data_IF_670792451169
#
_entry.id   IF_670792451169
#
_cell.length_a   1.000
_cell.length_b   1.000
_cell.length_c   1.000
_cell.angle_alpha   90.00
_cell.angle_beta   90.00
_cell.angle_gamma   90.00
#
_symmetry.space_group_name_H-M   'P 1'
#
loop_
_entity.id
_entity.type
_entity.pdbx_description
1 polymer ?
#
# COMPACT_ATOMS: atom_id res chain seq x y z
N UNK A 1 5.09 -7.48 -32.33
CA UNK A 1 5.33 -8.41 -31.13
C UNK A 1 4.87 -8.10 -30.06
N UNK A 2 4.31 -9.33 -29.26
CA UNK A 2 3.78 -8.68 -27.48
C UNK A 2 4.27 -8.48 -26.74
N UNK A 3 4.15 -7.79 -25.98
CA UNK A 3 5.19 -7.38 -25.03
C UNK A 3 5.51 -8.80 -23.55
N UNK A 4 6.20 -9.32 -23.50
CA UNK A 4 6.87 -9.97 -22.86
C UNK A 4 5.82 -10.00 -21.12
N UNK A 5 5.43 -8.60 -20.79
CA UNK A 5 5.10 -8.28 -19.83
C UNK A 5 3.01 -8.82 -20.03
N UNK A 6 2.79 -8.27 -20.92
CA UNK A 6 1.25 -8.57 -21.47
C UNK A 6 1.19 -10.17 -21.51
N UNK A 7 2.23 -11.05 -22.27
CA UNK A 7 1.74 -12.86 -22.51
C UNK A 7 1.93 -12.99 -21.05
N UNK A 8 3.23 -12.66 -20.08
CA UNK A 8 3.29 -12.80 -18.99
C UNK A 8 1.47 -13.00 -17.96
N UNK A 9 0.94 -11.27 -18.01
CA UNK A 9 -0.54 -11.31 -17.58
C UNK A 9 -1.51 -12.47 -18.13
N UNK A 10 -1.73 -11.82 -19.16
CA UNK A 10 -2.44 -13.37 -19.87
C UNK A 10 -1.96 -14.41 -19.42
N UNK A 11 -1.26 -14.88 -19.20
CA UNK A 11 -0.87 -16.53 -19.12
C UNK A 11 -1.37 -16.76 -17.86
N UNK A 12 -0.88 -16.04 -16.74
CA UNK A 12 -1.32 -16.17 -15.36
C UNK A 12 -3.20 -15.91 -15.37
N UNK A 13 -3.51 -14.97 -15.91
CA UNK A 13 -4.98 -15.04 -15.96
C UNK A 13 -5.91 -16.34 -16.27
N UNK A 14 -4.94 -16.74 -17.30
CA UNK A 14 -6.26 -17.72 -18.40
C UNK A 14 -5.80 -19.37 -17.24
N UNK A 15 -4.85 -19.32 -16.06
CA UNK A 15 -4.65 -20.20 -15.08
C UNK A 15 -5.80 -19.72 -13.81
N UNK A 16 -5.86 -18.43 -13.60
CA UNK A 16 -7.29 -18.09 -12.70
C UNK A 16 -8.12 -17.95 -12.86
N UNK A 17 -8.69 -18.21 -14.25
CA UNK A 17 -9.98 -18.69 -14.77
C UNK A 17 -10.82 -20.51 -14.44
N UNK A 18 -9.21 -21.04 -14.12
CA UNK A 18 -10.13 -22.43 -13.67
C UNK A 18 -10.03 -22.73 -12.13
N UNK A 19 -11.15 -23.55 -12.31
CA UNK A 19 -11.36 -24.00 -10.98
C UNK A 19 -10.19 -24.62 -10.26
N UNK A 20 -10.06 -24.18 -9.21
CA UNK A 20 -9.06 -25.19 -8.52
C UNK A 20 -7.58 -24.34 -7.94
N UNK A 21 -6.46 -25.24 -7.43
CA UNK A 21 -5.24 -24.34 -7.39
C UNK A 21 -4.11 -24.38 -8.06
N UNK A 22 -3.84 -23.01 -8.14
CA UNK A 22 -2.75 -23.20 -9.25
C UNK A 22 -1.02 -22.56 -8.32
N UNK A 23 -0.44 -23.59 -9.17
CA UNK A 23 1.13 -23.14 -8.17
C UNK A 23 1.59 -22.36 -8.51
N UNK A 24 2.51 -21.47 -7.97
CA UNK A 24 3.26 -19.99 -8.14
C UNK A 24 4.44 -20.73 -8.80
N UNK A 25 4.86 -21.97 -8.61
CA UNK A 25 6.04 -22.44 -9.55
C UNK A 25 5.70 -22.59 -10.65
N UNK A 26 4.38 -22.40 -11.61
CA UNK A 26 4.24 -22.98 -12.98
C UNK A 26 4.15 -21.25 -13.41
N UNK A 27 3.84 -19.91 -12.71
CA UNK A 27 4.10 -18.95 -12.85
C UNK A 27 5.59 -18.12 -13.38
N UNK A 28 6.31 -18.78 -12.26
CA UNK A 28 7.63 -18.93 -12.50
C UNK A 28 8.91 -18.44 -14.30
N UNK A 29 8.26 -19.40 -14.75
CA UNK A 29 9.54 -19.36 -15.86
C UNK A 29 8.64 -17.71 -16.63
N UNK A 30 7.39 -17.48 -16.58
CA UNK A 30 6.85 -16.68 -17.30
C UNK A 30 7.40 -15.13 -16.69
N UNK A 31 7.32 -15.17 -15.43
CA UNK A 31 7.94 -13.86 -14.38
C UNK A 31 9.27 -14.00 -14.84
N UNK A 32 10.16 -14.84 -14.96
CA UNK A 32 11.53 -14.46 -15.20
C UNK A 32 11.34 -14.41 -16.90
N UNK A 33 10.75 -14.64 -17.71
CA UNK A 33 11.12 -14.69 -19.06
C UNK A 33 10.55 -12.93 -19.40
N UNK A 34 9.93 -12.13 -18.32
CA UNK A 34 9.23 -10.60 -18.77
C UNK A 34 10.26 -9.77 -18.03
N UNK A 35 12.19 -10.26 -17.73
CA UNK A 35 13.03 -9.21 -17.54
C UNK A 35 12.46 -8.11 -16.53
N UNK A 36 11.59 -7.81 -15.68
CA UNK A 36 11.29 -6.96 -15.00
C UNK A 36 12.61 -6.05 -14.35
N UNK A 37 12.56 -4.84 -14.70
CA UNK A 37 13.64 -3.79 -14.00
C UNK A 37 13.36 -3.97 -12.18
N UNK A 38 12.23 -4.49 -12.06
CA UNK A 38 12.00 -4.40 -10.52
C UNK A 38 12.68 -6.04 -10.05
N UNK A 39 12.90 -7.30 -11.09
CA UNK A 39 13.48 -8.36 -10.33
C UNK A 39 14.28 -8.99 -11.40
N UNK A 40 15.22 -8.18 -11.87
CA UNK A 40 16.41 -8.23 -12.86
C UNK A 40 17.71 -9.65 -12.69
N UNK A 41 17.20 -10.28 -11.80
CA UNK A 41 17.71 -11.66 -11.47
C UNK A 41 16.78 -12.83 -11.72
N UNK A 42 15.58 -12.69 -11.64
CA UNK A 42 14.24 -13.69 -12.04
C UNK A 42 15.02 -15.35 -12.23
N UNK A 43 15.30 -15.26 -13.19
CA UNK A 43 15.45 -16.52 -13.87
C UNK A 43 17.07 -16.81 -13.83
N UNK A 44 18.06 -15.95 -12.91
CA UNK A 44 19.23 -16.58 -12.53
C UNK A 44 19.55 -17.25 -10.88
N UNK A 45 20.78 -17.74 -10.54
CA UNK A 45 21.09 -18.02 -9.03
C UNK A 45 21.25 -17.16 -8.21
N UNK A 46 21.22 -15.72 -8.78
CA UNK A 46 21.71 -14.75 -7.87
C UNK A 46 20.47 -14.41 -7.18
N UNK A 47 20.41 -13.85 -6.14
CA UNK A 47 20.00 -13.29 -5.18
C UNK A 47 19.35 -11.92 -5.37
N UNK A 48 18.51 -11.50 -5.63
CA UNK A 48 17.88 -10.12 -5.56
C UNK A 48 17.33 -9.41 -4.39
N UNK A 49 18.05 -9.03 -3.24
CA UNK A 49 17.36 -9.14 -2.20
C UNK A 49 16.46 -7.53 -2.55
N UNK A 50 16.62 -6.93 -2.94
CA UNK A 50 16.28 -5.85 -2.89
C UNK A 50 14.68 -6.09 -3.42
N UNK A 51 14.64 -6.72 -4.53
CA UNK A 51 13.53 -7.09 -4.94
C UNK A 51 12.51 -8.48 -3.95
N UNK A 52 13.09 -8.99 -2.95
CA UNK A 52 12.70 -10.03 -1.75
C UNK A 52 12.33 -9.01 -0.91
N UNK A 53 12.98 -8.13 -0.57
CA UNK A 53 12.51 -7.00 0.69
C UNK A 53 10.90 -5.99 -0.21
N UNK A 54 11.07 -5.87 -1.46
CA UNK A 54 9.93 -5.29 -1.79
C UNK A 54 9.01 -6.11 -1.59
N UNK A 55 8.71 -7.30 -1.78
CA UNK A 55 7.83 -8.42 -1.92
C UNK A 55 7.52 -8.32 -0.24
N UNK A 56 8.30 -8.67 0.29
CA UNK A 56 8.12 -8.81 2.24
C UNK A 56 7.22 -7.77 2.51
N UNK A 57 7.42 -6.71 2.43
CA UNK A 57 7.07 -5.99 2.51
C UNK A 57 5.36 -5.55 2.31
N UNK A 58 5.08 -6.17 0.82
CA UNK A 58 4.15 -5.90 0.48
C UNK A 58 2.94 -7.60 0.82
N UNK A 59 3.19 -8.44 2.03
CA UNK A 59 2.64 -9.38 2.51
C UNK A 59 3.17 -9.35 3.46
N UNK A 60 1.68 -10.10 4.36
CA UNK A 60 1.98 -10.37 5.74
C UNK A 60 3.31 -10.99 6.27
N UNK A 61 3.66 -10.83 7.65
CA UNK A 61 4.62 -11.19 8.01
C UNK A 61 4.33 -12.72 8.13
N UNK A 62 3.61 -13.08 8.18
CA UNK A 62 3.34 -14.36 8.69
C UNK A 62 3.26 -15.46 7.14
N UNK A 63 3.65 -14.75 6.17
CA UNK A 63 4.02 -15.40 4.69
C UNK A 63 4.64 -16.75 4.36
N UNK A 64 5.28 -16.67 5.05
CA UNK A 64 6.51 -17.99 4.78
C UNK A 64 6.13 -19.74 6.01
N UNK A 65 4.86 -18.78 6.63
CA UNK A 65 3.92 -20.32 6.95
C UNK A 65 2.86 -20.33 6.28
N UNK A 66 2.63 -19.53 5.30
CA UNK A 66 1.33 -19.63 4.45
C UNK A 66 1.63 -20.75 3.48
N UNK A 67 0.71 -21.83 2.66
CA UNK A 67 0.62 -22.56 1.73
C UNK A 67 0.08 -22.27 0.72
N UNK A 68 -1.14 -21.58 0.98
CA UNK A 68 -2.38 -21.59 -0.24
C UNK A 68 -3.20 -20.11 0.01
N UNK A 69 -3.08 -18.95 -0.59
CA UNK A 69 -3.57 -17.74 -0.36
C UNK A 69 -4.82 -18.14 -1.57
N UNK A 70 -5.62 -17.53 -0.84
CA UNK A 70 -7.13 -17.39 -1.32
C UNK A 70 -7.55 -16.48 -1.48
N UNK A 71 -7.51 -15.67 -2.67
CA UNK A 71 -8.09 -14.82 -3.11
C UNK A 71 -9.53 -14.18 -3.96
N UNK A 72 -10.40 -12.86 -3.83
CA UNK A 72 -11.47 -12.50 -3.81
C UNK A 72 -11.68 -11.34 -3.79
N UNK A 73 -12.91 -10.89 -4.36
CA UNK A 73 -13.58 -9.83 -5.05
C UNK A 73 -14.12 -9.52 -4.10
N UNK A 74 -14.94 -10.29 -3.21
CA UNK A 74 -16.13 -10.84 -2.34
C UNK A 74 -15.37 -11.39 -0.92
N UNK A 75 -15.33 -10.75 0.15
CA UNK A 75 -15.59 -11.34 1.58
C UNK A 75 -16.38 -12.47 1.75
N UNK A 76 -17.40 -12.14 1.44
CA UNK A 76 -18.81 -13.06 1.70
C UNK A 76 -18.61 -14.48 0.15
N UNK A 77 -18.25 -14.03 -0.92
CA UNK A 77 -18.10 -15.25 -1.07
C UNK A 77 -16.91 -16.27 -1.02
N UNK A 78 -16.03 -15.13 -0.14
CA UNK A 78 -14.93 -16.83 0.94
C UNK A 78 -15.52 -17.60 1.58
N UNK A 79 -16.33 -17.01 2.35
CA UNK A 79 -17.38 -17.57 3.45
C UNK A 79 -18.46 -18.62 3.27
N UNK A 80 -18.98 -18.58 1.63
CA UNK A 80 -20.07 -19.73 1.01
C UNK A 80 -18.89 -20.42 0.74
N UNK A 81 -18.01 -20.02 0.02
CA UNK A 81 -16.92 -21.16 -0.34
C UNK A 81 -16.49 -22.27 0.70
N UNK A 82 -16.99 -22.20 1.52
CA UNK A 82 -16.13 -22.88 3.09
C UNK A 82 -14.92 -22.07 3.82
N UNK A 83 -14.87 -21.27 3.76
CA UNK A 83 -13.78 -20.49 4.63
C UNK A 83 -14.26 -19.89 5.20
N UNK A 84 -14.39 -19.69 6.85
CA UNK A 84 -14.42 -19.26 7.99
C UNK A 84 -13.44 -17.75 8.26
N UNK A 85 -13.22 -17.31 7.27
CA UNK A 85 -12.16 -16.08 7.36
C UNK A 85 -12.70 -14.98 8.43
N UNK A 86 -13.89 -14.65 9.50
CA UNK A 86 -13.99 -14.02 10.45
C UNK A 86 -14.15 -14.64 11.43
N UNK A 87 -13.55 -15.55 11.56
CA UNK A 87 -12.92 -16.63 13.02
C UNK A 87 -11.28 -16.54 12.67
N UNK A 88 -10.96 -16.07 11.75
CA UNK A 88 -9.25 -15.85 10.99
C UNK A 88 -8.54 -14.79 11.91
N UNK A 89 -7.35 -15.10 12.15
CA UNK A 89 -6.38 -13.58 12.22
C UNK A 89 -6.57 -12.34 11.51
N UNK A 90 -6.74 -11.08 11.37
CA UNK A 90 -6.99 -10.49 10.62
C UNK A 90 -5.45 -9.90 10.45
N UNK A 91 -4.61 -10.03 9.74
CA UNK A 91 -3.21 -9.37 9.60
C UNK A 91 -2.66 -8.53 8.45
N UNK A 92 -2.07 -7.81 8.45
CA UNK A 92 -1.19 -6.66 8.32
C UNK A 92 -0.22 -6.78 6.98
N UNK A 93 -0.08 -5.46 5.91
CA UNK A 93 0.70 -5.44 5.17
C UNK A 93 1.29 -3.96 5.37
N UNK A 94 3.07 -4.03 5.02
CA UNK A 94 3.31 -2.61 5.52
C UNK A 94 3.11 -1.87 4.36
N UNK A 95 3.57 -2.47 3.12
CA UNK A 95 4.22 -1.38 2.05
C UNK A 95 3.20 -1.30 0.92
N UNK A 96 1.89 -2.09 1.09
CA UNK A 96 0.84 -2.17 0.21
C UNK A 96 -0.79 -2.42 1.36
N UNK A 97 -1.25 -1.78 1.93
CA UNK A 97 -2.51 -2.17 2.32
C UNK A 97 -3.52 -3.13 1.86
N UNK A 98 -4.28 -4.19 2.51
CA UNK A 98 -5.01 -5.20 1.79
C UNK A 98 -5.35 -5.91 2.98
N UNK A 99 -6.85 -5.86 2.94
CA UNK A 99 -7.49 -6.87 4.08
C UNK A 99 -7.40 -8.39 3.89
N UNK A 100 -6.28 -9.09 4.75
CA UNK A 100 -5.61 -9.68 4.82
C UNK A 100 -6.23 -11.09 6.06
N UNK A 101 -6.38 -12.38 6.05
CA UNK A 101 -6.86 -13.11 7.13
C UNK A 101 -6.01 -14.38 7.51
N UNK A 102 -5.58 -14.53 8.08
CA UNK A 102 -4.56 -15.84 8.80
C UNK A 102 -5.97 -16.93 9.20
N UNK A 103 -5.26 -17.78 9.16
CA UNK A 103 -5.73 -19.30 9.85
C UNK A 103 -4.89 -19.79 11.13
N UNK A 104 -4.26 -19.50 11.19
CA UNK A 104 -2.72 -19.38 12.20
C UNK A 104 -2.48 -20.86 11.57
N UNK A 105 -2.12 -21.21 10.26
CA UNK A 105 -2.17 -22.52 9.58
C UNK A 105 -1.72 -22.37 8.63
N UNK A 106 -1.86 -22.73 7.63
CA UNK A 106 -1.60 -22.38 6.32
C UNK A 106 -1.97 -21.41 5.25
N UNK A 107 -3.27 -20.99 5.52
CA UNK A 107 -4.38 -20.05 4.53
C UNK A 107 -4.36 -19.13 4.78
N UNK A 108 -3.82 -18.34 3.70
CA UNK A 108 -4.27 -16.64 4.14
C UNK A 108 -5.39 -16.51 3.21
N UNK A 109 -6.09 -15.73 3.22
CA UNK A 109 -7.37 -15.14 2.64
C UNK A 109 -6.96 -13.87 2.37
N UNK A 110 -6.80 -13.19 1.21
CA UNK A 110 -6.77 -11.98 0.63
C UNK A 110 -7.97 -11.04 -0.39
N UNK A 111 -8.26 -9.71 0.07
CA UNK A 111 -9.73 -9.14 -0.58
C UNK A 111 -9.09 -8.70 -1.77
N UNK A 112 -9.26 -8.54 -2.79
CA UNK A 112 -9.23 -7.82 -4.37
C UNK A 112 -9.94 -6.75 -4.75
N UNK A 113 -9.54 -5.67 -4.45
CA UNK A 113 -10.62 -4.55 -4.95
C UNK A 113 -10.65 -4.54 -6.48
N UNK A 114 -9.18 -5.03 -7.31
CA UNK A 114 -9.26 -4.85 -8.73
C UNK A 114 -8.37 -5.89 -9.28
N UNK A 115 -8.79 -5.59 -10.50
CA UNK A 115 -7.85 -6.92 -11.72
C UNK A 115 -6.44 -6.23 -11.37
N UNK A 116 -6.03 -4.89 -11.01
CA UNK A 116 -4.64 -4.78 -10.58
C UNK A 116 -3.79 -5.25 -9.43
N UNK A 117 -4.93 -4.99 -8.93
CA UNK A 117 -4.33 -5.75 -7.64
C UNK A 117 -3.96 -7.59 -7.53
N UNK A 118 -5.30 -8.14 -8.55
CA UNK A 118 -4.69 -9.65 -8.40
C UNK A 118 -2.96 -9.50 -9.01
N UNK A 119 -3.10 -8.78 -10.53
CA UNK A 119 -1.78 -8.41 -11.17
C UNK A 119 -0.55 -8.49 -9.90
N UNK A 120 -0.87 -7.18 -9.24
CA UNK A 120 0.32 -6.93 -8.12
C UNK A 120 0.83 -8.32 -6.94
N UNK A 121 -0.61 -8.59 -6.41
CA UNK A 121 -0.31 -9.90 -5.72
C UNK A 121 0.17 -11.39 -5.89
N UNK A 122 0.01 -11.36 -7.70
CA UNK A 122 0.16 -12.27 -8.27
C UNK A 122 1.95 -12.00 -8.14
N UNK A 123 2.34 -11.19 -8.95
CA UNK A 123 3.38 -10.85 -9.24
C UNK A 123 4.35 -11.05 -7.97
N UNK A 124 4.56 -10.38 -6.75
CA UNK A 124 4.65 -10.20 -5.45
C UNK A 124 5.41 -11.98 -4.75
N UNK A 125 4.03 -12.20 -4.82
CA UNK A 125 4.24 -13.69 -4.02
C UNK A 125 5.43 -14.81 -4.97
N UNK A 126 5.43 -14.57 -6.30
CA UNK A 126 6.16 -15.12 -7.52
C UNK A 126 7.39 -14.37 -6.73
N UNK A 127 7.37 -13.32 -6.62
CA UNK A 127 8.81 -12.53 -6.67
C UNK A 127 9.55 -13.01 -5.18
N UNK A 128 8.56 -13.28 -4.24
CA UNK A 128 8.76 -13.65 -2.66
C UNK A 128 9.30 -15.34 -2.60
N UNK A 129 8.86 -15.96 -3.34
CA UNK A 129 8.84 -17.33 -3.95
C UNK A 129 10.34 -17.81 -4.27
N UNK A 130 10.49 -16.77 -5.42
CA UNK A 130 11.85 -17.08 -6.34
C UNK A 130 13.20 -16.85 -5.48
N UNK A 131 12.98 -16.10 -4.80
CA UNK A 131 14.00 -15.60 -3.96
C UNK A 131 14.16 -15.89 -2.71
N UNK A 132 13.17 -16.64 -2.06
CA UNK A 132 13.25 -17.74 -0.43
C UNK A 132 13.57 -18.74 -0.89
N UNK A 133 13.16 -19.54 -2.44
CA UNK A 133 13.84 -20.50 -2.65
C UNK A 133 15.52 -20.31 -3.48
N UNK A 134 16.10 -19.55 -3.89
CA UNK A 134 17.11 -19.03 -4.32
C UNK A 134 18.35 -19.44 -2.89
N UNK A 135 17.81 -18.73 -2.02
CA UNK A 135 18.10 -18.66 -0.83
C UNK A 135 18.38 -20.07 0.16
N UNK A 136 17.06 -20.32 0.20
CA UNK A 136 17.24 -22.01 0.20
C UNK A 136 17.95 -22.90 -0.26
N UNK A 137 17.99 -22.71 -1.66
CA UNK A 137 19.44 -23.36 -2.44
C UNK A 137 20.76 -23.24 -1.86
N UNK A 138 21.22 -22.31 -1.79
CA UNK A 138 22.37 -21.71 -0.93
C UNK A 138 22.54 -22.34 0.30
N UNK A 139 21.79 -22.55 1.68
CA UNK A 139 21.28 -23.07 2.68
C UNK A 139 20.97 -24.36 3.01
N UNK A 140 20.46 -24.94 2.15
CA UNK A 140 19.99 -26.26 2.52
C UNK A 140 20.85 -27.37 2.62
N UNK A 141 22.37 -26.94 1.84
CA UNK A 141 23.52 -27.95 2.12
C UNK A 141 23.78 -28.56 3.87
N UNK A 142 23.47 -30.09 4.05
CA UNK A 142 23.29 -30.68 5.59
C UNK A 142 25.02 -29.49 6.37
N UNK A 143 25.63 -29.37 5.67
CA UNK A 143 26.70 -28.79 6.51
C UNK A 143 26.83 -27.06 6.83
N UNK A 144 25.94 -26.58 6.04
CA UNK A 144 25.56 -25.23 6.23
C UNK A 144 24.34 -24.73 6.96
N UNK A 145 23.60 -26.09 7.28
CA UNK A 145 22.34 -25.82 7.79
C UNK A 145 22.77 -26.32 8.95
N UNK A 146 23.58 -27.16 9.33
CA UNK A 146 24.42 -27.56 10.63
C UNK A 146 24.67 -26.49 11.24
N UNK A 147 25.73 -25.33 10.74
CA UNK A 147 26.32 -24.08 10.86
C UNK A 147 25.30 -23.62 11.66
N UNK A 148 24.23 -22.83 10.57
CA UNK A 148 23.17 -21.70 11.41
C UNK A 148 22.71 -22.49 13.05
N UNK A 149 22.65 -24.02 12.33
CA UNK A 149 21.74 -24.50 14.26
C UNK A 149 22.76 -24.24 14.80
N UNK A 150 24.29 -24.87 15.08
CA UNK A 150 24.95 -24.74 15.39
C UNK A 150 25.23 -22.45 16.18
N UNK A 151 25.38 -21.92 15.49
CA UNK A 151 24.93 -20.91 15.86
C UNK A 151 23.98 -20.43 16.74
N UNK A 152 23.19 -20.41 16.15
CA UNK A 152 21.91 -20.32 16.90
C UNK A 152 21.81 -21.10 18.60
N UNK A 153 21.97 -22.08 18.58
CA UNK A 153 21.83 -22.92 20.40
C UNK A 153 22.86 -22.41 20.75
N UNK A 154 24.44 -21.46 20.36
CA UNK A 154 25.03 -20.60 21.30
C UNK A 154 25.15 -19.70 21.53
N UNK A 155 23.84 -18.90 20.84
CA UNK A 155 23.86 -17.86 21.16
C UNK A 155 24.81 -16.59 20.48
N UNK A 156 25.44 -17.33 19.75
CA UNK A 156 26.85 -16.49 19.48
C UNK A 156 26.20 -15.00 18.29
N UNK A 157 26.62 -14.13 19.07
CA UNK A 157 25.89 -13.10 18.58
C UNK A 157 27.06 -13.23 16.94
N UNK A 158 26.43 -12.93 15.74
CA UNK A 158 26.80 -13.17 14.66
C UNK A 158 27.72 -11.50 14.38
N UNK A 159 29.15 -11.70 15.48
CA UNK A 159 29.72 -10.23 15.07
C UNK A 159 30.69 -10.73 14.03
N UNK A 160 30.39 -12.29 13.27
CA UNK A 160 30.92 -12.80 12.04
C UNK A 160 29.81 -12.92 11.06
N UNK A 161 29.21 -12.07 10.85
CA UNK A 161 28.10 -12.09 10.03
C UNK A 161 28.50 -12.48 8.29
N UNK A 162 29.60 -12.39 7.93
CA UNK A 162 30.29 -12.06 6.74
C UNK A 162 30.23 -13.56 6.12
N UNK A 163 30.43 -14.44 6.84
CA UNK A 163 30.22 -16.20 6.28
C UNK A 163 28.94 -15.94 5.32
N UNK A 164 27.73 -15.97 6.17
CA UNK A 164 26.58 -16.16 5.60
C UNK A 164 26.22 -14.80 4.06
N UNK A 165 26.85 -13.82 4.29
CA UNK A 165 26.77 -12.60 3.57
C UNK A 165 27.37 -13.33 2.06
N UNK A 166 28.53 -13.64 2.52
CA UNK A 166 29.63 -14.56 1.28
C UNK A 166 29.08 -15.83 0.68
N UNK A 167 28.42 -16.40 1.77
CA UNK A 167 27.61 -17.44 0.58
C UNK A 167 26.45 -17.52 0.09
N UNK A 168 25.76 -16.35 0.48
CA UNK A 168 24.83 -15.35 -0.33
C UNK A 168 25.25 -15.15 -1.66
N UNK A 169 26.40 -14.39 -1.44
CA UNK A 169 26.75 -14.14 -2.33
C UNK A 169 26.54 -12.49 -2.83
N UNK A 170 25.94 -11.61 -1.30
CA UNK A 170 25.21 -10.47 -1.84
C UNK A 170 26.28 -9.34 -0.92
N UNK A 171 25.86 -8.07 -1.87
CA UNK A 171 26.51 -6.67 -1.33
C UNK A 171 26.38 -6.51 0.41
N UNK A 172 27.14 -5.94 1.10
CA UNK A 172 27.14 -5.03 1.84
C UNK A 172 25.91 -4.07 2.41
N UNK A 173 25.61 -3.63 1.53
CA UNK A 173 24.32 -2.66 1.42
C UNK A 173 22.90 -3.68 1.14
N UNK A 174 22.54 -5.03 0.45
CA UNK A 174 21.92 -5.96 0.62
C UNK A 174 22.10 -6.77 1.69
N UNK A 175 22.80 -6.64 2.50
CA UNK A 175 22.89 -7.53 3.61
C UNK A 175 22.28 -6.83 4.62
N UNK A 176 22.35 -5.52 4.88
CA UNK A 176 21.81 -4.63 5.58
C UNK A 176 20.49 -4.63 5.41
N UNK A 177 19.39 -4.34 4.13
CA UNK A 177 18.28 -4.75 3.79
C UNK A 177 17.81 -5.87 4.32
N UNK A 178 18.57 -6.96 4.12
CA UNK A 178 18.46 -8.71 4.53
C UNK A 178 17.89 -8.64 6.25
N UNK A 179 18.72 -7.92 6.83
CA UNK A 179 19.12 -7.80 7.58
C UNK A 179 16.98 -7.12 8.78
N UNK A 180 16.95 -6.26 8.15
CA UNK A 180 15.73 -5.63 8.35
C UNK A 180 14.98 -6.29 8.09
N UNK A 181 14.53 -7.13 7.07
CA UNK A 181 13.56 -8.63 6.59
C UNK A 181 13.75 -9.50 8.00
N UNK A 182 14.35 -9.68 8.79
CA UNK A 182 14.34 -10.69 9.68
C UNK A 182 14.05 -9.88 10.98
N UNK A 183 13.53 -8.66 11.40
CA UNK A 183 12.74 -8.16 12.39
C UNK A 183 13.60 -8.74 13.53
N UNK A 184 14.98 -8.48 13.26
CA UNK A 184 16.31 -8.73 14.49
C UNK A 184 16.54 -10.13 14.79
N UNK A 185 16.22 -10.82 14.50
CA UNK A 185 16.57 -12.51 14.54
C UNK A 185 16.81 -13.30 12.91
N UNK A 186 18.38 -12.39 12.65
CA UNK A 186 18.40 -13.21 11.37
C UNK A 186 18.63 -14.99 11.35
N UNK A 187 19.17 -15.46 12.60
CA UNK A 187 19.44 -16.37 12.84
C UNK A 187 18.19 -17.96 12.60
N UNK A 188 17.39 -17.64 13.53
CA UNK A 188 16.06 -17.79 13.10
C UNK A 188 15.31 -17.98 11.90
N UNK A 189 15.82 -16.60 11.16
CA UNK A 189 15.04 -16.36 9.70
C UNK A 189 15.65 -17.62 8.77
N UNK A 190 17.14 -17.06 8.41
CA UNK A 190 17.66 -18.16 7.92
C UNK A 190 17.71 -19.98 8.52
N UNK A 191 17.20 -20.12 9.40
CA UNK A 191 17.09 -21.88 9.69
C UNK A 191 15.61 -21.64 9.30
N UNK A 192 14.70 -20.61 9.14
CA UNK A 192 13.43 -21.18 8.33
C UNK A 192 13.57 -20.87 6.77
N UNK A 193 14.19 -20.30 6.42
CA UNK A 193 14.64 -20.66 4.78
C UNK A 193 15.23 -21.93 4.58
N UNK A 194 16.45 -22.12 5.64
CA UNK A 194 17.23 -23.75 5.38
C UNK A 194 16.25 -24.43 5.29
N UNK A 195 15.17 -24.22 6.27
CA UNK A 195 14.68 -25.80 6.94
C UNK A 195 13.60 -26.37 5.47
N UNK A 196 13.01 -25.04 4.43
CA UNK A 196 12.05 -25.59 3.75
C UNK A 196 11.75 -24.83 2.56
N UNK A 197 11.72 -25.15 1.45
CA UNK A 197 11.18 -24.53 -0.19
C UNK A 197 9.59 -24.09 0.12
N UNK A 198 9.84 -22.79 -0.59
CA UNK A 198 8.36 -22.69 -0.21
C UNK A 198 7.76 -22.99 -1.77
N UNK A 199 6.49 -23.11 -1.96
CA UNK A 199 5.97 -23.56 -3.07
C UNK A 199 4.11 -23.28 -2.73
N UNK A 200 3.81 -21.63 -3.17
CA UNK A 200 2.86 -21.55 -3.03
C UNK A 200 1.69 -21.97 -3.75
N UNK A 201 0.15 -21.84 -3.62
CA UNK A 201 -0.65 -22.05 -4.41
C UNK A 201 -1.68 -21.01 -4.08
N UNK A 202 -2.33 -20.46 -5.50
CA UNK A 202 -3.30 -19.94 -5.29
C UNK A 202 -4.59 -20.41 -5.69
N UNK A 203 -5.63 -19.93 -5.12
CA UNK A 203 -7.28 -20.30 -5.29
C UNK A 203 -7.88 -18.85 -5.38
N UNK A 204 -8.52 -18.77 -6.96
CA UNK A 204 -9.52 -17.78 -6.73
C UNK A 204 -10.73 -18.15 -6.38
N UNK A 205 -11.46 -17.74 -5.36
CA UNK A 205 -12.96 -17.76 -5.17
C UNK A 205 -13.88 -16.56 -5.92
N UNK A 206 -14.58 -16.94 -6.65
CA UNK A 206 -15.81 -15.82 -6.95
C UNK A 206 -16.89 -16.53 -7.46
N UNK A 207 -17.74 -15.51 -7.20
CA UNK A 207 -19.57 -15.90 -7.57
C UNK A 207 -19.32 -15.73 -9.67
N UNK A 208 -20.43 -16.55 -9.36
CA UNK A 208 -20.66 -16.58 -10.74
C UNK A 208 -21.25 -15.55 -11.82
N UNK A 209 -21.42 -14.30 -11.21
CA UNK A 209 -22.30 -12.65 -11.68
C UNK A 209 -20.88 -12.47 -10.72
N UNK A 210 -19.72 -11.85 -10.45
CA UNK A 210 -18.75 -11.07 -10.10
C UNK A 210 -18.58 -10.25 -11.23
N UNK A 211 -19.04 -8.99 -10.81
CA UNK A 211 -18.84 -7.54 -11.32
C UNK A 211 -18.45 -6.29 -10.46
N UNK A 212 -17.01 -6.20 -10.62
CA UNK A 212 -16.29 -5.11 -10.22
C UNK A 212 -17.27 -4.04 -9.68
N UNK A 213 -18.17 -3.49 -10.64
CA UNK A 213 -18.80 -2.52 -10.91
C UNK A 213 -20.42 -2.56 -9.88
N UNK A 214 -20.45 -3.59 -9.15
CA UNK A 214 -21.70 -4.24 -8.25
C UNK A 214 -21.31 -3.83 -6.97
N UNK A 215 -20.10 -4.19 -6.70
CA UNK A 215 -19.36 -3.75 -5.33
C UNK A 215 -18.97 -2.75 -5.66
N UNK A 216 -18.74 -1.66 -6.23
CA UNK A 216 -18.31 -0.20 -6.17
C UNK A 216 -19.56 0.58 -6.07
N UNK A 217 -20.90 0.00 -7.02
CA UNK A 217 -22.02 0.76 -6.49
C UNK A 217 -22.50 0.24 -5.21
N UNK A 218 -22.71 -0.50 -4.87
CA UNK A 218 -23.15 -0.63 -3.35
C UNK A 218 -22.12 0.11 -2.14
N UNK A 219 -20.54 -0.12 -2.16
CA UNK A 219 -19.56 0.68 -1.79
C UNK A 219 -20.26 2.35 -1.62
N UNK A 220 -20.83 2.82 -3.37
CA UNK A 220 -21.54 4.28 -3.05
C UNK A 220 -22.98 4.59 -2.57
N UNK A 221 -23.45 3.21 -2.11
CA UNK A 221 -24.73 3.49 -1.63
C UNK A 221 -24.74 3.36 -0.10
N UNK A 222 -23.55 3.03 0.25
CA UNK A 222 -23.01 3.19 1.99
C UNK A 222 -22.70 4.68 2.04
N UNK A 223 -21.46 5.08 1.45
CA UNK A 223 -21.15 6.30 1.30
C UNK A 223 -22.68 7.54 1.59
N UNK A 224 -23.25 7.51 0.49
CA UNK A 224 -24.83 8.01 0.28
C UNK A 224 -24.84 8.11 1.82
N UNK A 225 -25.55 6.83 2.03
CA UNK A 225 -26.51 7.14 3.32
C UNK A 225 -25.49 7.32 4.55
N UNK A 226 -24.49 7.31 4.74
CA UNK A 226 -23.13 7.56 5.67
C UNK A 226 -23.56 9.76 5.65
N UNK A 227 -23.59 9.96 4.51
CA UNK A 227 -23.44 11.53 4.50
C UNK A 227 -24.88 12.56 4.36
N UNK A 228 -24.88 13.66 4.95
CA UNK A 228 -26.45 13.92 5.54
C UNK A 228 -26.45 15.41 4.38
N UNK A 229 -25.52 14.68 3.60
CA UNK A 229 -25.67 15.97 2.20
C UNK A 229 -25.90 15.41 0.86
N UNK A 230 -26.91 15.72 0.40
CA UNK A 230 -27.21 15.00 -1.42
C UNK A 230 -26.12 15.24 -2.42
N UNK A 231 -25.04 14.35 -2.51
CA UNK A 231 -24.18 14.06 -3.36
C UNK A 231 -24.04 14.44 -4.86
N UNK A 232 -25.29 14.11 -4.72
CA UNK A 232 -26.08 14.16 -6.24
C UNK A 232 -26.27 15.70 -6.61
N UNK A 233 -26.43 16.65 -5.46
CA UNK A 233 -27.29 17.83 -6.19
C UNK A 233 -25.90 18.58 -6.05
N UNK A 234 -24.88 18.67 -4.80
CA UNK A 234 -24.46 19.20 -4.63
C UNK A 234 -22.77 19.40 -5.22
N UNK A 235 -22.55 20.85 -6.04
CA UNK A 235 -20.97 20.72 -6.48
C UNK A 235 -20.52 19.78 -5.71
N UNK A 236 -19.10 19.38 -6.77
CA UNK A 236 -18.22 18.24 -5.91
C UNK A 236 -16.37 18.16 -6.07
N UNK A 237 -15.64 18.67 -5.50
CA UNK A 237 -14.45 18.60 -5.54
C UNK A 237 -13.66 17.38 -5.31
N UNK A 238 -13.37 16.64 -6.21
CA UNK A 238 -13.04 15.33 -5.95
C UNK A 238 -11.32 15.01 -6.15
N UNK A 239 -11.18 14.59 -4.93
CA UNK A 239 -9.50 14.38 -4.09
C UNK A 239 -9.18 13.13 -4.39
N UNK A 240 -8.21 12.46 -4.67
CA UNK A 240 -7.45 11.09 -4.25
C UNK A 240 -6.46 11.48 -3.98
N UNK A 241 -6.15 11.41 -2.60
CA UNK A 241 -5.02 11.30 -1.68
C UNK A 241 -5.14 11.02 -0.02
N UNK A 242 -4.11 11.40 0.61
CA UNK A 242 -4.12 10.44 2.10
C UNK A 242 -5.84 11.43 2.89
N UNK A 243 -6.32 10.21 3.24
CA UNK A 243 -7.61 10.68 3.87
C UNK A 243 -7.49 11.37 5.30
N UNK A 244 -6.00 11.31 5.71
CA UNK A 244 -5.75 12.15 6.52
C UNK A 244 -5.05 13.90 6.22
N UNK A 245 -4.49 13.46 5.07
CA UNK A 245 -3.66 14.92 4.63
C UNK A 245 -4.45 16.28 5.07
N UNK A 246 -6.18 16.34 4.00
CA UNK A 246 -6.60 17.39 3.87
C UNK A 246 -7.39 18.13 5.14
N UNK A 247 -7.90 16.76 5.79
CA UNK A 247 -8.13 17.17 7.04
C UNK A 247 -7.08 17.83 8.22
N UNK A 248 -6.12 17.22 8.02
CA UNK A 248 -5.37 17.31 9.06
C UNK A 248 -4.66 19.43 8.82
N UNK A 249 -4.86 19.91 7.89
CA UNK A 249 -5.05 21.04 7.15
C UNK A 249 -6.32 22.16 7.56
N UNK A 250 -7.25 21.52 7.85
CA UNK A 250 -8.38 22.17 7.92
C UNK A 250 -9.39 21.68 9.35
N UNK A 251 -8.71 21.29 10.06
CA UNK A 251 -9.48 20.72 11.60
C UNK A 251 -8.80 21.75 12.86
N UNK A 252 -7.63 22.37 12.64
CA UNK A 252 -6.83 23.30 13.89
C UNK A 252 -6.03 22.19 14.93
N UNK A 253 -6.36 21.03 14.53
CA UNK A 253 -5.76 19.57 14.73
C UNK A 253 -4.05 20.02 15.76
N UNK A 254 -3.14 21.50 15.12
CA UNK A 254 -1.78 21.18 15.64
C UNK A 254 -1.43 22.17 16.02
N UNK A 255 -2.29 22.86 16.92
CA UNK A 255 -1.99 24.05 17.93
C UNK A 255 -0.95 22.83 19.32
N UNK A 256 -0.15 23.05 19.39
CA UNK A 256 0.54 22.62 20.45
C UNK A 256 1.10 20.92 20.65
N UNK A 257 2.21 20.52 19.84
CA UNK A 257 2.11 19.19 20.41
C UNK A 257 3.55 18.80 19.74
N UNK A 258 4.99 19.26 20.51
CA UNK A 258 6.00 19.49 20.64
C UNK A 258 6.62 17.77 21.19
N UNK A 259 5.48 17.11 21.72
CA UNK A 259 5.54 15.66 22.30
C UNK A 259 4.97 14.71 21.42
N UNK A 260 4.04 15.50 20.36
CA UNK A 260 4.18 14.35 19.09
C UNK A 260 5.02 14.23 18.43
N UNK A 261 5.93 15.43 17.83
CA UNK A 261 7.17 15.21 17.24
C UNK A 261 8.46 14.18 17.86
N UNK A 262 8.03 14.73 19.63
CA UNK A 262 9.56 14.27 20.22
C UNK A 262 9.13 12.34 20.50
N UNK A 263 7.32 12.16 20.48
CA UNK A 263 7.29 10.60 20.84
C UNK A 263 7.58 9.97 19.14
N UNK A 264 7.64 10.78 18.00
CA UNK A 264 7.75 10.17 16.10
C UNK A 264 9.32 10.12 16.87
N UNK A 265 10.19 10.82 17.37
CA UNK A 265 11.21 10.86 17.16
C UNK A 265 12.05 9.77 17.52
N UNK A 266 11.54 9.37 19.08
CA UNK A 266 11.86 8.10 19.84
C UNK A 266 11.71 6.85 19.53
N UNK A 267 10.44 6.81 18.24
CA UNK A 267 9.60 5.41 17.65
C UNK A 267 10.69 5.53 16.33
N UNK A 268 11.20 6.50 15.71
CA UNK A 268 11.75 6.46 14.36
C UNK A 268 13.20 5.41 14.21
N UNK A 269 13.44 4.92 13.43
CA UNK A 269 14.83 4.05 13.38
C UNK A 269 16.06 5.51 13.15
N UNK A 270 17.18 5.18 13.14
CA UNK A 270 17.86 6.17 13.30
C UNK A 270 18.47 7.13 12.06
N UNK A 271 18.33 6.19 11.49
CA UNK A 271 18.39 6.75 9.91
C UNK A 271 17.61 8.05 9.75
N UNK A 272 16.16 7.92 9.91
CA UNK A 272 15.22 8.65 10.06
C UNK A 272 15.22 9.99 11.00
N UNK A 273 15.72 9.46 12.27
CA UNK A 273 15.72 10.53 13.57
C UNK A 273 17.36 11.28 13.19
N UNK A 274 18.54 10.85 12.19
CA UNK A 274 19.22 11.74 12.18
C UNK A 274 18.73 12.87 10.98
N UNK A 275 18.07 12.39 10.04
CA UNK A 275 17.43 13.01 8.77
C UNK A 275 16.42 14.26 9.48
N UNK A 276 15.28 14.02 10.76
CA UNK A 276 14.70 15.02 11.14
C UNK A 276 15.85 15.83 12.00
N UNK A 277 16.71 15.24 12.97
CA UNK A 277 17.29 16.34 13.46
C UNK A 277 18.27 17.27 12.69
N UNK A 278 18.61 16.84 11.51
CA UNK A 278 19.40 17.94 10.43
C UNK A 278 18.07 18.82 10.16
N UNK A 279 16.98 18.26 9.71
CA UNK A 279 15.33 19.20 9.28
C UNK A 279 15.15 20.19 10.26
N UNK A 280 15.37 19.57 11.64
CA UNK A 280 14.92 20.49 12.81
C UNK A 280 16.17 21.44 13.29
N UNK A 281 17.08 21.21 12.46
CA UNK A 281 18.05 22.53 12.86
C UNK A 281 18.18 23.47 12.46
N UNK A 282 17.23 23.52 11.04
CA UNK A 282 16.63 24.54 10.43
C UNK A 282 15.80 25.45 11.39
N UNK A 283 15.80 26.40 11.68
CA UNK A 283 14.88 27.15 12.49
C UNK A 283 13.78 28.08 11.34
N UNK A 284 13.29 27.12 10.45
CA UNK A 284 12.04 27.14 9.69
C UNK A 284 10.79 26.74 10.01
N UNK A 285 10.04 27.60 10.87
CA UNK A 285 9.00 27.33 11.29
C UNK A 285 7.86 26.46 10.04
N UNK A 286 7.95 26.71 8.80
CA UNK A 286 7.20 25.87 7.96
C UNK A 286 7.51 24.16 7.86
N UNK A 287 8.95 23.87 8.33
CA UNK A 287 9.45 22.94 8.14
C UNK A 287 8.66 22.17 9.47
N UNK A 288 9.01 22.12 10.56
CA UNK A 288 8.25 21.90 12.07
C UNK A 288 6.73 22.07 11.51
N UNK A 289 5.59 22.48 10.95
CA UNK A 289 4.28 22.20 10.60
C UNK A 289 3.95 21.19 9.85
N UNK A 290 5.33 21.36 8.44
CA UNK A 290 5.48 19.82 7.55
C UNK A 290 5.54 18.40 8.15
N UNK A 291 6.40 18.85 9.34
CA UNK A 291 6.83 17.36 10.07
C UNK A 291 5.49 16.93 11.42
N UNK A 292 5.38 18.08 11.75
CA UNK A 292 3.60 17.62 12.96
C UNK A 292 2.61 17.30 11.94
N UNK A 293 2.23 17.92 10.81
CA UNK A 293 1.27 16.86 9.79
C UNK A 293 1.61 15.18 9.47
N UNK A 294 3.09 15.68 8.99
CA UNK A 294 3.23 14.32 8.42
C UNK A 294 3.26 13.07 9.91
N UNK A 295 4.08 13.77 10.68
CA UNK A 295 3.83 12.58 12.07
C UNK A 295 2.25 12.33 12.26
N UNK A 296 1.41 13.65 12.74
CA UNK A 296 -0.06 13.74 12.43
C UNK A 296 -0.57 12.51 11.67
N UNK A 297 -0.44 12.57 10.41
CA UNK A 297 -1.27 11.03 9.61
C UNK A 297 -0.42 10.13 9.79
N UNK A 298 1.17 9.99 10.16
CA UNK A 298 0.92 8.65 10.59
C UNK A 298 0.55 8.21 11.99
N UNK A 299 0.39 8.51 12.90
CA UNK A 299 -0.18 8.29 14.29
C UNK A 299 -1.79 7.56 13.69
N UNK A 300 -2.42 8.90 12.85
CA UNK A 300 -3.83 8.65 12.22
C UNK A 300 -3.66 7.31 11.72
N UNK A 301 -3.11 6.57 10.63
CA UNK A 301 -3.10 5.68 10.50
C UNK A 301 -2.71 4.16 11.06
N UNK A 302 -1.91 4.45 12.06
CA UNK A 302 -1.67 3.22 13.01
C UNK A 302 -2.62 3.31 13.86
N UNK A 303 -3.54 4.27 13.94
CA UNK A 303 -4.65 4.50 15.47
C UNK A 303 -4.14 4.82 16.36
N UNK A 304 -3.76 5.40 17.00
CA UNK A 304 -2.42 5.66 17.77
C UNK A 304 -3.07 7.70 18.34
N UNK A 305 -3.97 8.31 17.27
CA UNK A 305 -4.76 9.63 17.47
C UNK A 305 -5.87 9.28 17.36
N UNK A 306 -6.78 9.80 18.03
CA UNK A 306 -7.95 9.97 17.79
C UNK A 306 -8.66 11.26 17.78
N UNK A 307 -8.98 11.71 16.14
CA UNK A 307 -9.42 12.67 15.26
C UNK A 307 -10.87 12.84 15.61
N UNK A 308 -11.60 12.33 16.16
CA UNK A 308 -13.13 12.58 15.83
C UNK A 308 -13.83 13.49 16.76
N UNK A 309 -13.45 14.38 17.79
CA UNK A 309 -14.00 15.58 18.51
C UNK A 309 -13.47 16.66 17.63
N UNK A 310 -12.33 16.84 16.68
CA UNK A 310 -11.66 17.88 15.91
C UNK A 310 -13.00 18.27 14.59
N UNK A 311 -12.37 16.49 14.09
CA UNK A 311 -13.43 16.61 12.56
C UNK A 311 -14.91 16.74 12.88
N UNK A 312 -15.45 16.04 14.14
CA UNK A 312 -16.96 16.28 13.78
C UNK A 312 -17.49 17.92 13.44
N UNK A 313 -16.60 18.95 14.65
CA UNK A 313 -16.49 20.16 14.80
C UNK A 313 -16.46 21.04 13.82
N UNK A 314 -15.80 20.41 12.51
CA UNK A 314 -15.39 20.83 11.23
C UNK A 314 -16.70 20.07 10.48
N UNK A 315 -17.31 19.44 10.41
CA UNK A 315 -18.05 18.79 9.96
C UNK A 315 -17.60 17.53 9.20
N UNK A 316 -16.78 16.89 8.98
CA UNK A 316 -15.84 16.40 8.22
C UNK A 316 -16.83 14.95 8.36
N UNK A 317 -16.72 14.66 7.49
CA UNK A 317 -17.51 12.67 7.83
C UNK A 317 -16.79 12.28 6.84
N UNK A 318 -16.39 11.00 7.52
CA UNK A 318 -15.77 9.84 7.76
C UNK A 318 -16.33 8.51 7.02
N UNK A 319 -16.00 7.75 5.96
CA UNK A 319 -17.03 6.95 6.03
C UNK A 319 -15.27 5.56 5.50
N UNK A 320 -15.03 4.38 6.45
CA UNK A 320 -14.05 3.35 6.49
C UNK A 320 -14.98 2.29 6.64
N UNK A 321 -14.19 0.99 6.48
CA UNK A 321 -14.46 -0.25 6.38
C UNK A 321 -15.96 -0.51 5.97
N UNK A 322 -15.41 0.14 4.55
CA UNK A 322 -16.91 -0.73 4.15
C UNK A 322 -16.63 -2.36 3.88
N UNK A 323 -18.07 -2.91 3.82
CA UNK A 323 -17.94 -4.43 3.96
C UNK A 323 -17.76 -5.06 1.90
N UNK A 324 -17.96 -3.78 1.31
CA UNK A 324 -18.09 -4.30 -0.31
C UNK A 324 -16.97 -3.89 -1.01
N UNK A 325 -16.44 -3.11 -0.63
CA UNK A 325 -15.27 -2.31 -1.51
C UNK A 325 -14.08 -1.59 -0.47
N UNK A 326 -12.92 -1.83 -0.53
CA UNK A 326 -11.80 -2.10 0.58
C UNK A 326 -11.32 0.33 0.52
N UNK A 327 -12.01 0.61 0.48
CA UNK A 327 -12.01 1.86 0.07
C UNK A 327 -12.38 3.19 1.59
N UNK A 328 -11.34 3.82 1.74
CA UNK A 328 -11.60 4.71 2.70
C UNK A 328 -11.97 6.20 2.03
N UNK A 329 -13.06 6.65 2.41
CA UNK A 329 -13.28 8.23 2.28
C UNK A 329 -13.60 9.50 2.97
N UNK A 330 -13.40 10.56 2.30
CA UNK A 330 -13.80 11.72 3.50
C UNK A 330 -14.32 12.79 2.97
N UNK A 331 -15.56 13.13 3.60
CA UNK A 331 -16.40 14.25 2.86
C UNK A 331 -15.96 15.48 3.82
N UNK A 332 -15.79 16.57 3.26
CA UNK A 332 -15.92 17.86 3.85
C UNK A 332 -16.79 18.95 3.16
N UNK A 333 -17.90 19.52 3.37
CA UNK A 333 -18.64 20.18 3.55
C UNK A 333 -17.72 21.79 3.61
N UNK A 334 -17.79 22.60 2.22
CA UNK A 334 -16.84 23.99 2.25
C UNK A 334 -17.40 25.15 3.38
N UNK A 335 -18.66 24.75 3.53
CA UNK A 335 -19.57 25.89 4.65
C UNK A 335 -19.10 25.58 5.56
N UNK A 336 -18.44 24.37 6.13
CA UNK A 336 -18.00 24.00 7.33
C UNK A 336 -16.97 24.66 8.02
N UNK A 337 -15.71 25.21 7.32
CA UNK A 337 -14.68 25.34 6.81
C UNK A 337 -14.75 26.78 7.74
N UNK A 338 -14.10 27.03 8.74
CA UNK A 338 -13.37 28.11 10.08
C UNK A 338 -12.38 28.53 9.25
N UNK A 339 -12.09 30.04 9.48
CA UNK A 339 -10.44 30.39 9.09
C UNK A 339 -9.76 30.29 10.41
N UNK A 340 -10.56 30.01 11.65
CA UNK A 340 -9.53 30.35 12.80
C UNK A 340 -8.93 28.07 13.34
N UNK A 341 -9.41 27.59 12.09
CA UNK A 341 -8.91 26.35 12.35
C UNK A 341 -7.97 25.90 11.42
N UNK A 342 -7.99 26.91 9.61
CA UNK A 342 -7.02 26.51 8.88
C UNK A 342 -5.54 26.57 9.10
N UNK A 343 -4.78 25.69 8.67
CA UNK A 343 -3.10 26.57 8.61
C UNK A 343 -3.01 27.39 7.87
N UNK A 344 -2.60 28.47 9.21
CA UNK A 344 -2.38 29.46 8.81
C UNK A 344 -1.11 29.94 7.42
N UNK A 345 -0.91 28.70 6.79
CA UNK A 345 -0.12 28.97 5.58
C UNK A 345 -1.26 29.10 4.64
N UNK A 346 -2.39 28.71 4.66
CA UNK A 346 -3.59 28.53 3.69
C UNK A 346 -3.81 29.96 3.71
N UNK A 347 -3.87 30.90 2.80
CA UNK A 347 -4.91 32.08 3.08
C UNK A 347 -5.97 31.84 1.89
N UNK A 348 -6.67 31.72 2.59
CA UNK A 348 -8.28 31.52 2.49
C UNK A 348 -8.70 33.37 1.79
N UNK A 349 -9.03 33.64 0.31
CA UNK A 349 -9.83 34.44 -0.26
C UNK A 349 -11.05 34.14 -0.55
N UNK A 350 -11.86 35.49 0.46
CA UNK A 350 -13.07 35.43 0.40
C UNK A 350 -13.85 34.34 1.32
N UNK A 351 -13.70 34.68 2.77
CA UNK A 351 -13.72 33.23 3.97
C UNK A 351 -15.30 33.63 3.83
N UNK A 352 -16.02 34.86 3.63
CA UNK A 352 -17.84 34.90 3.41
C UNK A 352 -18.33 34.25 2.51
N UNK A 353 -17.64 33.87 1.74
CA UNK A 353 -18.28 33.07 0.29
C UNK A 353 -18.22 31.87 0.70
N UNK A 354 -17.16 31.12 1.72
CA UNK A 354 -16.94 29.41 2.18
C UNK A 354 -18.35 29.24 2.74
N UNK A 355 -18.83 30.07 3.23
CA UNK A 355 -19.93 29.73 4.39
C UNK A 355 -21.08 29.94 3.62
N UNK A 356 -21.29 30.27 2.78
CA UNK A 356 -22.64 30.09 1.87
C UNK A 356 -22.63 29.34 0.30
N UNK A 357 -21.32 28.22 0.57
CA UNK A 357 -21.02 27.14 -0.34
C UNK A 357 -21.91 26.20 -0.42
N UNK A 358 -22.31 25.29 -1.31
CA UNK A 358 -23.24 23.71 -1.02
C UNK A 358 -21.88 23.02 -1.04
N UNK A 359 -21.07 23.07 -2.22
CA UNK A 359 -19.88 22.80 -2.51
C UNK A 359 -19.29 21.53 -1.19
N UNK A 360 -18.86 20.24 -1.80
CA UNK A 360 -18.42 19.47 -1.12
C UNK A 360 -17.13 18.93 -2.02
N UNK A 361 -15.84 18.84 -0.87
CA UNK A 361 -14.90 17.75 -0.99
C UNK A 361 -15.39 16.58 -1.02
N UNK A 362 -14.97 15.74 -1.96
CA UNK A 362 -14.85 14.26 -1.66
C UNK A 362 -13.63 13.90 -1.65
N UNK A 363 -13.17 13.37 -0.59
CA UNK A 363 -11.21 12.44 -0.90
C UNK A 363 -11.14 11.17 -0.71
N UNK A 364 -10.96 10.64 -1.28
CA UNK A 364 -10.91 8.60 -1.52
C UNK A 364 -9.34 8.81 -1.07
N UNK A 365 -9.01 7.34 -0.87
CA UNK A 365 -7.27 6.62 -0.42
C UNK A 365 -7.13 6.29 -1.72
N UNK A 366 -6.13 6.77 -2.00
CA UNK A 366 -5.26 6.18 -3.12
C UNK A 366 -5.71 5.03 -3.79
N UNK A 367 -6.50 4.87 -4.68
CA UNK A 367 -6.90 3.67 -5.70
C UNK A 367 -6.14 3.67 -7.02
N UNK A 368 -5.46 2.53 -7.02
CA UNK A 368 -4.30 2.10 -8.03
C UNK A 368 -5.13 1.38 -9.17
N UNK A 369 -4.84 1.45 -10.37
CA UNK A 369 -4.70 0.77 -11.66
C UNK A 369 -6.02 1.17 -11.63
N UNK A 370 -6.97 -0.04 -12.80
CA UNK A 370 -8.06 0.50 -12.80
C UNK A 370 -8.94 0.26 -12.17
N UNK A 371 -9.15 0.44 -10.58
CA UNK A 371 -10.18 0.56 -9.88
C UNK A 371 -9.95 2.46 -9.44
N UNK A 372 -9.42 2.97 -9.70
CA UNK A 372 -8.52 4.02 -9.95
C UNK A 372 -9.73 4.91 -10.96
N UNK A 373 -9.77 4.14 -11.79
CA UNK A 373 -10.94 4.63 -13.19
C UNK A 373 -12.24 4.13 -13.18
N UNK A 374 -12.58 3.11 -12.19
CA UNK A 374 -13.90 3.09 -12.00
C UNK A 374 -14.32 3.38 -11.45
N UNK A 375 -13.91 3.61 -10.00
CA UNK A 375 -14.13 5.01 -9.00
C UNK A 375 -14.63 6.11 -9.65
N UNK A 376 -13.28 7.03 -10.46
CA UNK A 376 -13.53 8.22 -11.26
C UNK A 376 -14.97 8.51 -12.03
N UNK A 377 -14.87 7.30 -12.69
CA UNK A 377 -16.40 7.16 -13.37
C UNK A 377 -17.13 7.21 -13.05
N UNK A 378 -17.58 6.15 -12.03
CA UNK A 378 -18.94 6.45 -11.05
C UNK A 378 -19.14 7.97 -9.98
N UNK A 379 -17.91 8.46 -9.65
CA UNK A 379 -18.27 10.12 -9.44
C UNK A 379 -18.82 10.93 -10.60
N UNK A 380 -17.89 10.29 -11.47
CA UNK A 380 -18.12 11.52 -12.49
C UNK A 380 -20.05 11.30 -13.19
N UNK A 381 -20.52 9.90 -12.88
CA UNK A 381 -21.66 9.88 -13.20
C UNK A 381 -23.03 9.97 -12.11
N UNK A 382 -22.32 10.15 -10.77
CA UNK A 382 -23.30 10.14 -9.56
C UNK A 382 -23.27 11.77 -9.44
N UNK A 383 -22.58 12.55 -9.26
CA UNK A 383 -21.93 13.78 -9.02
C UNK A 383 -21.93 14.92 -10.12
N UNK A 384 -22.01 15.94 -9.89
CA UNK A 384 -21.58 17.44 -10.43
C UNK A 384 -20.31 17.54 -10.37
N UNK A 385 -19.42 16.90 -10.87
CA UNK A 385 -17.61 17.03 -10.74
C UNK A 385 -17.59 18.45 -10.90
N UNK A 386 -16.29 19.36 -10.37
CA UNK A 386 -16.54 20.82 -10.76
C UNK A 386 -14.82 20.93 -10.81
N UNK A 387 -14.05 20.25 -10.05
CA UNK A 387 -12.67 20.06 -9.98
C UNK A 387 -12.07 18.59 -9.64
N UNK A 388 -10.90 17.85 -10.16
CA UNK A 388 -10.42 16.81 -9.86
C UNK A 388 -8.78 17.44 -9.48
N UNK A 389 -8.53 16.37 -8.37
CA UNK A 389 -7.19 16.60 -7.91
C UNK A 389 -7.12 15.38 -7.28
N UNK A 390 -5.37 15.21 -7.77
CA UNK A 390 -4.56 13.73 -7.95
C UNK A 390 -3.67 14.09 -7.37
N UNK A 391 -3.50 13.27 -5.92
CA UNK A 391 -2.18 13.39 -5.34
C UNK A 391 -1.42 11.98 -5.32
N UNK A 392 -0.27 12.02 -6.05
CA UNK A 392 0.75 10.58 -5.44
C UNK A 392 2.07 10.88 -5.74
N UNK A 393 2.87 9.40 -5.24
CA UNK A 393 4.26 9.84 -5.81
C UNK A 393 4.90 9.42 -6.80
N UNK A 394 5.79 9.41 -7.39
CA UNK A 394 6.08 8.96 -8.86
C UNK A 394 7.44 8.78 -8.45
N UNK A 395 7.96 7.92 -9.31
CA UNK A 395 9.35 7.60 -9.71
C UNK A 395 9.63 8.30 -10.95
N UNK A 396 11.35 9.66 -10.78
CA UNK A 396 11.33 10.34 -11.78
C UNK A 396 12.98 9.99 -12.46
N UNK A 397 12.94 9.94 -13.48
CA UNK A 397 13.91 9.97 -14.38
C UNK A 397 15.11 11.08 -14.88
N UNK A 398 14.65 12.79 -14.54
CA UNK A 398 15.51 14.05 -14.05
C UNK A 398 14.68 14.47 -12.95
N UNK A 399 14.44 14.47 -12.17
CA UNK A 399 13.97 15.13 -10.87
C UNK A 399 14.66 14.63 -9.71
N UNK A 400 15.09 15.06 -8.38
CA UNK A 400 15.69 14.78 -7.21
C UNK A 400 14.27 14.53 -6.64
N UNK A 401 14.34 13.10 -5.20
CA UNK A 401 14.03 13.44 -4.20
C UNK A 401 13.11 14.56 -3.69
N UNK A 402 11.91 14.47 -3.84
CA UNK A 402 11.28 15.76 -2.90
C UNK A 402 10.42 16.92 -4.16
N UNK A 403 11.05 16.74 -5.13
CA UNK A 403 10.87 17.63 -6.15
C UNK A 403 9.09 17.20 -6.43
N UNK A 404 8.59 18.76 -6.51
CA UNK A 404 6.78 18.51 -6.68
C UNK A 404 6.80 18.44 -8.38
N UNK A 405 5.55 17.51 -8.99
CA UNK A 405 5.45 17.62 -10.13
C UNK A 405 3.82 17.81 -10.55
N UNK A 406 3.87 19.15 -11.56
CA UNK A 406 2.57 19.20 -11.63
C UNK A 406 2.35 18.65 -13.30
N UNK A 407 1.55 17.71 -13.45
CA UNK A 407 1.78 17.08 -15.13
C UNK A 407 1.15 18.15 -15.99
N UNK A 408 0.99 18.51 -16.79
CA UNK A 408 0.56 19.04 -17.69
C UNK A 408 0.60 18.12 -19.35
N UNK A 409 1.01 16.72 -19.16
CA UNK A 409 0.73 16.23 -20.06
C UNK A 409 0.81 14.68 -19.41
N UNK A 410 0.30 13.58 -20.03
CA UNK A 410 -0.16 12.30 -19.29
C UNK A 410 0.51 11.37 -20.03
N UNK A 411 0.84 10.39 -20.52
CA UNK A 411 0.96 9.27 -21.27
C UNK A 411 1.06 8.46 -20.87
N UNK A 412 -0.21 7.47 -21.42
CA UNK A 412 -1.17 6.32 -20.80
C UNK A 412 -0.38 5.17 -21.65
N UNK A 413 0.29 4.09 -21.16
CA UNK A 413 1.20 2.96 -21.79
C UNK A 413 0.01 2.31 -21.83
N UNK A 414 -0.95 1.96 -21.39
CA UNK A 414 -2.00 1.08 -21.84
C UNK A 414 -2.77 1.26 -22.91
N UNK A 415 -3.24 2.52 -22.69
CA UNK A 415 -4.60 2.91 -23.88
C UNK A 415 -3.39 3.21 -25.26
N UNK A 416 -2.23 3.92 -24.74
CA UNK A 416 -1.26 4.37 -25.64
C UNK A 416 -1.75 6.16 -26.35
N UNK A 417 -2.57 6.60 -25.29
CA UNK A 417 -2.93 7.88 -25.35
C UNK A 417 -2.30 8.91 -25.03
N UNK A 418 -2.00 9.77 -25.38
CA UNK A 418 -1.61 11.63 -24.71
C UNK A 418 -2.55 12.19 -24.22
N UNK A 419 -2.65 12.26 -22.59
CA UNK A 419 -3.65 13.34 -22.30
C UNK A 419 -3.24 14.70 -21.80
N UNK A 420 -3.69 15.66 -21.90
CA UNK A 420 -3.55 17.13 -21.47
C UNK A 420 -4.10 17.89 -21.11
N UNK A 421 -3.72 18.54 -19.82
CA UNK A 421 -4.25 19.40 -19.31
C UNK A 421 -3.77 20.63 -19.40
N UNK A 422 -5.01 21.72 -18.59
CA UNK A 422 -4.79 22.86 -18.43
C UNK A 422 -4.70 23.17 -16.58
N UNK A 423 -4.01 22.93 -16.15
CA UNK A 423 -3.81 22.61 -14.48
C UNK A 423 -3.99 24.67 -14.02
N UNK A 424 -4.84 24.41 -12.86
CA UNK A 424 -5.53 25.48 -12.33
C UNK A 424 -3.94 25.86 -11.28
N UNK A 425 -3.16 25.35 -11.41
CA UNK A 425 -1.92 25.37 -10.90
C UNK A 425 -0.99 26.31 -11.85
N UNK A 426 -0.17 27.37 -11.98
CA UNK A 426 0.57 27.84 -11.89
C UNK A 426 2.07 27.84 -11.44
N UNK A 427 2.68 26.86 -12.30
CA UNK A 427 4.24 26.81 -11.37
C UNK A 427 4.92 28.36 -11.87
#
# INVERSE_FOLDING_TARGET
MTNPVDEHIQHFHTLLVRDGHIRIKDIEPGHAAMDSSLHYHAGSSSINVSAFYYAAMRLPRCIDCVRTIIISSDLQSMVDSGFPIYDWEEVRTEGRRRKCYYDKNFLLAAHMSSVSDIDDIITIITTFQIEWNKIHDCLSRPDEYSKIKIFHQMNLYLTGLDPFQKKLNISHNDWKLFLKLCSGDPESFLLTIGSKRLDFHIQRVFRSNENTRSHLDAWWEELVASCPYSLSSCPVYFVSANIYSIPSLVTGFLDDDEALISSFLENSPDEVRDRLHMLLSDDDDSRIKNLLHYCNVYYSETGSLSHSTFEKDSGIIRFQNSSHFDLNACIIPIQKLSEDRIDSRIRIRQSDVLQHSDALIIIIDYPLGSAAHDILSLILEKCTVIGIYIFGKAGTLRNRIGDIIIPSTIWDTFSGNEFRFHNCYSA
#
